data_IF_309878668172
#
_entry.id   IF_309878668172
#
_cell.length_a   1.000
_cell.length_b   1.000
_cell.length_c   1.000
_cell.angle_alpha   90.00
_cell.angle_beta   90.00
_cell.angle_gamma   90.00
#
_symmetry.space_group_name_H-M   'P 1'
#
loop_
_entity.id
_entity.type
_entity.pdbx_description
1 polymer ?
#
# COMPACT_ATOMS: atom_id res chain seq x y z
N UNK A 1 -3.14 -20.15 25.49
CA UNK A 1 -2.57 -19.60 24.76
C UNK A 1 -3.42 -19.22 23.59
N UNK A 2 -3.30 -18.17 22.69
CA UNK A 2 -4.23 -18.04 21.66
C UNK A 2 -3.97 -18.83 20.81
N UNK A 3 -4.95 -19.40 20.10
CA UNK A 3 -5.02 -20.65 18.96
C UNK A 3 -5.36 -20.12 18.04
N UNK A 4 -5.14 -19.90 16.68
CA UNK A 4 -5.66 -19.32 15.43
C UNK A 4 -5.73 -20.52 14.37
N UNK A 5 -7.48 -20.80 14.43
CA UNK A 5 -8.16 -22.04 13.98
C UNK A 5 -8.14 -22.15 12.15
N UNK A 6 -8.29 -20.92 11.62
CA UNK A 6 -8.81 -20.88 10.47
C UNK A 6 -8.51 -19.24 9.91
N UNK A 7 -7.63 -19.11 8.36
CA UNK A 7 -7.57 -18.26 7.97
C UNK A 7 -8.76 -16.92 8.03
N UNK A 8 -9.89 -17.33 8.06
CA UNK A 8 -11.06 -15.48 8.44
C UNK A 8 -10.53 -14.96 10.04
N UNK A 9 -10.44 -16.27 10.68
CA UNK A 9 -10.07 -16.12 12.09
C UNK A 9 -9.15 -15.09 12.29
N UNK A 10 -7.79 -15.69 11.01
CA UNK A 10 -6.43 -15.31 10.93
C UNK A 10 -6.69 -13.30 10.78
N UNK A 11 -7.49 -13.34 9.56
CA UNK A 11 -7.53 -11.88 9.32
C UNK A 11 -8.43 -10.75 10.28
N UNK A 12 -9.14 -11.39 11.10
CA UNK A 12 -9.37 -10.60 12.36
C UNK A 12 -8.58 -10.19 12.81
N UNK A 13 -7.38 -11.34 13.76
CA UNK A 13 -6.57 -11.44 14.70
C UNK A 13 -5.48 -10.96 13.90
N UNK A 14 -4.93 -10.44 13.31
CA UNK A 14 -3.80 -9.87 12.83
C UNK A 14 -3.76 -8.53 13.12
N UNK A 15 -4.34 -7.93 13.40
CA UNK A 15 -4.28 -6.70 13.92
C UNK A 15 -4.32 -6.02 15.48
N UNK A 16 -4.80 -6.99 16.29
CA UNK A 16 -4.71 -7.41 17.23
C UNK A 16 -4.09 -7.90 18.13
N UNK A 17 -3.27 -9.58 17.29
CA UNK A 17 -2.64 -10.80 17.81
C UNK A 17 -1.68 -11.50 16.84
N UNK A 18 -0.79 -10.38 15.92
CA UNK A 18 -0.41 -10.74 15.04
C UNK A 18 0.72 -11.42 15.44
N UNK A 19 1.47 -12.17 16.28
CA UNK A 19 1.89 -13.12 16.78
C UNK A 19 1.37 -14.59 16.57
N UNK A 20 0.26 -14.53 17.21
CA UNK A 20 -0.16 -15.59 16.49
C UNK A 20 -0.45 -16.30 15.50
N UNK A 21 -0.90 -14.96 14.80
CA UNK A 21 -1.02 -15.39 12.94
C UNK A 21 0.09 -15.80 12.40
N UNK A 22 0.68 -14.94 12.63
CA UNK A 22 2.13 -15.45 12.23
C UNK A 22 2.53 -16.78 12.19
N UNK A 23 2.56 -17.44 13.73
CA UNK A 23 2.77 -18.64 13.97
C UNK A 23 2.13 -19.32 12.91
N UNK A 24 0.69 -19.59 12.83
CA UNK A 24 -0.16 -20.39 12.26
C UNK A 24 0.24 -20.36 10.57
N UNK A 25 0.16 -19.42 10.48
CA UNK A 25 0.61 -18.98 9.20
C UNK A 25 2.00 -19.70 8.43
N UNK A 26 3.11 -19.86 9.07
CA UNK A 26 4.06 -20.48 9.17
C UNK A 26 4.08 -21.83 8.86
N UNK A 27 2.75 -22.35 9.68
CA UNK A 27 2.62 -23.69 9.61
C UNK A 27 1.22 -24.24 8.61
N UNK A 28 0.68 -23.58 7.92
CA UNK A 28 -0.46 -23.94 7.24
C UNK A 28 0.18 -23.10 5.80
N UNK A 29 -0.07 -24.08 5.10
CA UNK A 29 -0.18 -23.59 3.54
C UNK A 29 -1.59 -22.59 3.09
N UNK A 30 -1.39 -22.09 1.54
CA UNK A 30 -2.35 -21.50 1.29
C UNK A 30 -2.82 -20.43 1.92
N UNK A 31 -2.63 -20.28 2.99
CA UNK A 31 -3.62 -18.67 4.44
C UNK A 31 -3.65 -17.50 3.60
N UNK A 32 -2.24 -17.53 2.92
CA UNK A 32 -2.22 -15.64 2.64
C UNK A 32 -3.12 -15.75 1.25
N UNK A 33 -4.04 -16.42 0.58
CA UNK A 33 -4.78 -16.38 -0.20
C UNK A 33 -5.90 -15.05 0.21
N UNK A 34 -6.35 -15.38 1.26
CA UNK A 34 -7.24 -15.11 2.00
C UNK A 34 -7.24 -13.07 2.19
N UNK A 35 -5.99 -12.56 3.00
CA UNK A 35 -5.41 -10.96 2.71
C UNK A 35 -4.95 -10.72 1.58
N UNK A 36 -4.48 -11.74 0.59
CA UNK A 36 -4.60 -11.26 -1.09
C UNK A 36 -5.39 -10.88 -1.27
N UNK A 37 -7.21 -11.56 -1.61
CA UNK A 37 -8.32 -11.05 -1.99
C UNK A 37 -8.96 -9.73 -1.21
N UNK A 38 -8.33 -9.80 -0.10
CA UNK A 38 -9.35 -8.88 0.92
C UNK A 38 -8.52 -7.40 0.67
N UNK A 39 -7.08 -7.48 0.43
CA UNK A 39 -5.86 -6.45 0.37
C UNK A 39 -6.47 -5.82 -1.57
N UNK A 40 -6.80 -6.60 -2.10
CA UNK A 40 -6.78 -6.69 -4.14
C UNK A 40 -8.23 -6.21 -4.11
N UNK A 41 -8.88 -7.21 -3.20
CA UNK A 41 -10.00 -6.57 -3.74
C UNK A 41 -11.06 -5.11 -2.93
N UNK A 42 -10.60 -4.90 -1.76
CA UNK A 42 -10.70 -3.75 -1.33
C UNK A 42 -10.05 -2.25 -2.15
N UNK A 43 -8.92 -2.35 -2.72
CA UNK A 43 -7.87 -2.04 -3.20
C UNK A 43 -8.56 -1.65 -4.83
N UNK A 44 -9.31 -2.50 -5.24
CA UNK A 44 -9.83 -2.38 -6.61
C UNK A 44 -11.28 -1.82 -6.67
N UNK A 45 -12.04 -2.34 -5.83
CA UNK A 45 -13.33 -1.60 -5.37
C UNK A 45 -13.23 -0.02 -5.11
N UNK A 46 -12.30 0.48 -4.66
CA UNK A 46 -12.20 2.05 -3.96
C UNK A 46 -11.33 2.74 -5.32
N UNK A 47 -10.62 1.80 -6.15
CA UNK A 47 -10.25 2.92 -7.62
C UNK A 47 -11.45 2.67 -8.32
N UNK A 48 -12.39 1.77 -8.57
CA UNK A 48 -13.45 1.41 -9.64
C UNK A 48 -14.29 2.39 -8.79
N UNK A 49 -14.71 2.92 -7.68
CA UNK A 49 -15.52 3.88 -7.30
C UNK A 49 -15.23 5.23 -7.29
N UNK A 50 -14.00 5.47 -6.92
CA UNK A 50 -13.49 6.59 -7.37
C UNK A 50 -13.33 7.13 -8.70
N UNK A 51 -12.83 6.45 -9.93
CA UNK A 51 -13.35 6.87 -11.16
C UNK A 51 -14.64 7.36 -11.44
N UNK A 52 -15.68 6.07 -11.56
CA UNK A 52 -17.13 6.23 -11.49
C UNK A 52 -17.79 7.79 -10.83
N UNK A 53 -17.40 7.94 -9.38
CA UNK A 53 -17.90 8.79 -8.76
C UNK A 53 -16.94 10.40 -9.24
N UNK A 54 -15.68 10.24 -9.69
CA UNK A 54 -15.26 11.99 -9.97
C UNK A 54 -15.54 12.33 -11.26
N UNK A 55 -15.81 13.57 -11.13
CA UNK A 55 -15.89 14.84 -12.36
C UNK A 55 -14.31 14.12 -13.30
N UNK A 56 -15.00 14.05 -14.07
CA UNK A 56 -13.45 13.55 -15.09
C UNK A 56 -12.88 14.86 -15.73
N UNK A 57 -13.22 15.72 -15.84
CA UNK A 57 -13.07 16.91 -16.65
C UNK A 57 -12.10 17.85 -15.30
N UNK A 58 -13.02 18.04 -14.62
CA UNK A 58 -11.98 18.93 -13.37
C UNK A 58 -11.06 17.76 -13.00
N UNK A 59 -10.99 16.08 -13.21
CA UNK A 59 -9.56 15.39 -12.73
C UNK A 59 -8.45 15.79 -13.83
N UNK A 60 -8.63 15.83 -15.00
CA UNK A 60 -7.52 16.08 -16.18
C UNK A 60 -7.57 17.43 -16.25
N UNK A 61 -8.53 18.58 -15.52
CA UNK A 61 -7.46 20.08 -15.29
C UNK A 61 -6.77 20.36 -14.17
N UNK A 62 -6.92 18.82 -12.81
CA UNK A 62 -5.95 18.68 -12.09
C UNK A 62 -4.88 18.15 -12.24
N UNK A 63 -4.58 17.32 -12.99
CA UNK A 63 -3.69 16.12 -13.66
C UNK A 63 -2.99 17.64 -14.44
N UNK A 64 -3.32 18.06 -15.51
CA UNK A 64 -2.53 19.25 -16.21
C UNK A 64 -2.24 20.34 -16.00
N UNK A 65 -2.56 21.01 -14.54
CA UNK A 65 -1.79 22.33 -13.75
C UNK A 65 -1.05 21.49 -12.76
N UNK A 66 -0.90 20.29 -12.72
CA UNK A 66 0.84 19.74 -12.05
C UNK A 66 1.73 19.30 -12.43
N UNK A 67 1.47 19.10 -14.20
CA UNK A 67 2.52 19.16 -15.27
C UNK A 67 3.08 20.07 -15.46
N UNK A 68 2.87 21.37 -15.05
CA UNK A 68 3.83 22.63 -14.75
C UNK A 68 3.49 23.12 -16.27
N UNK A 69 4.43 23.87 -16.90
CA UNK A 69 4.32 24.74 -18.14
C UNK A 69 4.37 23.74 -19.41
N UNK A 70 3.50 23.46 -20.27
CA UNK A 70 2.80 22.82 -21.08
C UNK A 70 2.00 23.58 -22.59
N UNK A 71 2.56 22.85 -23.43
CA UNK A 71 2.01 23.81 -24.66
C UNK A 71 0.04 23.52 -24.75
N UNK A 72 -0.25 24.26 -25.11
CA UNK A 72 -2.03 23.88 -25.34
C UNK A 72 -1.95 23.02 -26.48
N UNK A 73 -1.42 22.59 -27.41
CA UNK A 73 -1.35 21.24 -28.05
C UNK A 73 -1.04 20.40 -27.00
N UNK A 74 -0.34 20.10 -26.53
CA UNK A 74 -0.33 19.21 -25.11
C UNK A 74 -0.98 18.96 -24.11
N UNK A 75 -1.75 19.72 -23.58
CA UNK A 75 -2.59 19.82 -22.70
C UNK A 75 -4.01 19.65 -23.15
N UNK A 76 -4.28 19.90 -24.57
CA UNK A 76 -5.42 19.13 -25.40
C UNK A 76 -4.75 17.76 -25.45
N UNK A 77 -3.73 17.48 -26.30
CA UNK A 77 -3.49 15.89 -25.98
C UNK A 77 -3.72 14.51 -24.90
N UNK A 78 -3.53 15.64 -23.46
CA UNK A 78 -3.33 15.29 -22.67
C UNK A 78 -4.76 15.24 -21.92
N UNK A 79 -5.71 15.80 -22.05
CA UNK A 79 -6.94 15.93 -21.73
C UNK A 79 -8.05 14.98 -22.60
N UNK A 80 -7.66 15.08 -23.84
CA UNK A 80 -8.01 13.64 -24.82
C UNK A 80 -8.01 12.37 -24.15
N UNK A 81 -6.96 11.59 -23.71
CA UNK A 81 -6.60 10.49 -22.49
C UNK A 81 -7.39 10.31 -21.32
N UNK A 82 -7.73 11.58 -20.71
CA UNK A 82 -8.60 11.95 -19.84
C UNK A 82 -9.77 11.15 -20.00
N UNK A 83 -10.43 9.95 -20.68
CA UNK A 83 -11.76 9.54 -20.50
C UNK A 83 -11.93 8.45 -19.57
N UNK A 84 -12.83 8.42 -18.52
CA UNK A 84 -13.85 7.50 -17.66
C UNK A 84 -12.79 6.06 -18.17
N UNK A 85 -13.39 5.10 -19.64
CA UNK A 85 -12.40 4.37 -19.77
C UNK A 85 -11.26 4.18 -19.71
N UNK A 86 -10.61 5.04 -19.72
CA UNK A 86 -8.48 4.94 -19.73
C UNK A 86 -8.71 5.18 -18.28
N UNK A 87 -8.83 6.06 -17.71
CA UNK A 87 -8.53 5.89 -16.38
C UNK A 87 -8.88 4.94 -15.64
N UNK A 88 -9.95 4.50 -16.03
CA UNK A 88 -10.96 3.48 -14.95
C UNK A 88 -9.60 1.95 -15.33
N UNK A 89 -9.66 1.61 -16.87
CA UNK A 89 -8.41 0.69 -16.73
C UNK A 89 -6.92 1.26 -16.48
N UNK A 90 -6.51 2.10 -16.10
CA UNK A 90 -5.47 2.29 -15.97
C UNK A 90 -4.70 2.06 -14.58
N UNK A 91 -5.90 2.71 -13.38
CA UNK A 91 -5.89 2.59 -12.29
C UNK A 91 -5.96 0.99 -11.61
N UNK A 92 -7.19 0.43 -12.30
CA UNK A 92 -6.94 -1.20 -12.45
C UNK A 92 -5.64 -1.85 -12.55
N UNK A 93 -5.55 -1.56 -13.79
CA UNK A 93 -4.44 -2.75 -14.08
C UNK A 93 -2.89 -1.90 -13.26
N UNK A 94 -3.19 -0.92 -12.91
CA UNK A 94 -1.95 -0.15 -12.72
C UNK A 94 -1.85 -0.76 -11.00
N UNK A 95 -3.10 -0.91 -10.66
CA UNK A 95 -3.21 -0.97 -8.72
C UNK A 95 -2.89 -2.26 -8.80
N UNK A 96 -3.38 -2.95 -9.48
CA UNK A 96 -3.53 -4.65 -9.33
C UNK A 96 -1.97 -5.14 -9.52
N UNK A 97 -0.96 -4.60 -10.59
CA UNK A 97 0.14 -5.24 -10.82
C UNK A 97 1.58 -4.42 -10.16
N UNK A 98 1.25 -3.00 -9.60
CA UNK A 98 1.60 -2.12 -8.39
C UNK A 98 2.19 -2.75 -7.42
N UNK A 99 0.85 -3.13 -6.87
CA UNK A 99 1.01 -3.58 -5.92
C UNK A 99 1.60 -5.04 -5.37
N UNK A 100 1.17 -6.31 -6.62
CA UNK A 100 1.34 -7.64 -6.78
C UNK A 100 2.87 -7.27 -6.99
N UNK A 101 3.52 -7.02 -7.82
CA UNK A 101 4.61 -6.41 -7.74
C UNK A 101 6.12 -6.05 -6.55
N UNK A 102 5.28 -4.97 -6.28
CA UNK A 102 6.21 -4.52 -4.69
C UNK A 102 6.12 -5.63 -3.59
N UNK A 103 5.21 -6.83 -3.31
CA UNK A 103 4.44 -7.23 -2.62
C UNK A 103 5.52 -8.02 -2.63
N UNK A 104 6.23 -8.83 -4.02
CA UNK A 104 7.11 -9.45 -4.72
C UNK A 104 8.51 -9.06 -4.56
N UNK A 105 8.59 -7.71 -4.63
CA UNK A 105 10.40 -7.30 -4.30
C UNK A 105 10.71 -7.21 -2.59
N UNK A 106 9.31 -7.26 -1.90
CA UNK A 106 9.80 -7.06 -0.22
C UNK A 106 9.80 -8.51 -0.04
N UNK A 107 9.23 -9.32 -0.65
CA UNK A 107 9.41 -10.58 -0.42
C UNK A 107 10.75 -11.34 -0.82
N UNK A 108 11.17 -11.12 -2.00
CA UNK A 108 12.67 -11.34 -2.45
C UNK A 108 13.31 -10.68 -1.48
N UNK A 109 13.23 -9.11 -1.08
CA UNK A 109 14.24 -8.96 -0.07
C UNK A 109 14.20 -9.36 1.43
N UNK A 110 13.46 -9.96 1.94
CA UNK A 110 12.81 -10.60 3.42
C UNK A 110 13.69 -11.51 2.99
N UNK A 111 13.74 -12.91 2.00
CA UNK A 111 14.04 -13.93 1.62
C UNK A 111 15.95 -13.40 1.75
N UNK A 112 16.16 -12.89 1.06
CA UNK A 112 17.62 -12.49 0.79
C UNK A 112 18.01 -11.71 2.48
N UNK A 113 17.42 -11.21 2.90
CA UNK A 113 17.75 -10.53 4.58
C UNK A 113 17.58 -11.26 5.46
N UNK A 114 17.39 -12.53 5.04
CA UNK A 114 16.80 -13.40 6.39
C UNK A 114 17.48 -15.03 6.27
N UNK A 115 18.06 -14.96 4.89
CA UNK A 115 19.11 -15.82 4.97
C UNK A 115 20.23 -16.22 5.45
N UNK A 116 21.03 -14.96 6.23
CA UNK A 116 21.88 -15.52 7.30
C UNK A 116 21.60 -15.86 8.48
N UNK A 117 20.14 -16.64 8.72
CA UNK A 117 19.67 -16.94 9.74
C UNK A 117 19.89 -18.53 9.42
N UNK A 118 20.65 -19.00 10.23
CA UNK A 118 21.13 -21.12 10.17
C UNK A 118 19.28 -22.01 10.53
N UNK A 119 18.59 -20.97 11.41
CA UNK A 119 17.26 -21.89 11.56
C UNK A 119 16.28 -21.68 9.89
N UNK A 120 16.65 -20.84 9.17
CA UNK A 120 15.94 -20.31 7.91
C UNK A 120 15.11 -21.04 7.61
N UNK A 121 14.12 -21.35 7.24
CA UNK A 121 13.31 -22.99 6.78
C UNK A 121 12.13 -22.07 5.29
N UNK A 122 12.11 -20.39 5.46
CA UNK A 122 11.35 -20.04 4.86
C UNK A 122 11.70 -19.91 3.42
N UNK A 123 11.44 -19.84 1.96
CA UNK A 123 11.53 -19.91 1.04
C UNK A 123 10.73 -18.79 0.43
N UNK A 124 10.83 -18.34 -0.63
CA UNK A 124 10.45 -16.70 -1.48
C UNK A 124 8.90 -16.91 -1.39
N UNK A 125 8.36 -17.98 -1.73
CA UNK A 125 6.56 -18.14 -1.55
C UNK A 125 6.24 -18.02 -0.32
N UNK A 126 6.61 -18.33 0.71
CA UNK A 126 6.32 -18.40 1.92
C UNK A 126 6.46 -16.64 2.58
N UNK A 127 7.47 -15.84 1.86
CA UNK A 127 7.63 -14.17 1.99
C UNK A 127 6.96 -13.63 1.31
N UNK A 128 6.15 -13.78 0.43
CA UNK A 128 5.34 -13.52 -0.42
C UNK A 128 3.93 -13.70 -0.06
N UNK A 129 3.61 -14.49 0.40
CA UNK A 129 2.55 -15.00 1.35
C UNK A 129 2.27 -13.55 2.72
N UNK A 130 3.88 -14.00 3.43
CA UNK A 130 4.08 -13.21 4.47
C UNK A 130 3.81 -11.63 4.41
N UNK A 131 3.83 -10.90 2.69
CA UNK A 131 3.66 -9.65 2.60
C UNK A 131 1.91 -9.26 2.41
N UNK A 132 1.29 -10.42 2.53
CA UNK A 132 -0.50 -10.08 2.20
C UNK A 132 -0.86 -10.00 3.57
N UNK A 133 -0.22 -10.59 4.61
CA UNK A 133 -0.62 -10.00 5.77
C UNK A 133 -0.35 -9.32 6.64
N UNK A 134 1.10 -8.69 6.11
CA UNK A 134 1.59 -7.39 6.60
C UNK A 134 0.64 -5.95 5.95
N UNK A 135 0.10 -6.51 4.65
CA UNK A 135 -0.58 -5.64 3.85
C UNK A 135 -2.20 -5.30 4.07
N UNK A 136 -2.76 -6.19 5.13
CA UNK A 136 -3.38 -6.09 5.72
C UNK A 136 -4.03 -4.83 6.29
N UNK A 137 -3.76 -4.10 7.04
CA UNK A 137 -4.05 -2.34 7.39
C UNK A 137 -4.65 -1.63 6.27
N UNK A 138 -3.96 -1.83 4.71
CA UNK A 138 -4.50 -1.12 3.60
C UNK A 138 -6.19 -1.71 3.98
N UNK A 139 -6.78 -2.79 4.27
CA UNK A 139 -7.75 -3.19 4.01
C UNK A 139 -8.92 -2.23 5.26
N UNK A 140 -8.80 -1.67 6.42
CA UNK A 140 -8.93 -0.81 7.22
C UNK A 140 -8.78 0.69 6.57
N UNK A 141 -7.93 1.08 6.04
CA UNK A 141 -7.60 2.52 5.16
C UNK A 141 -8.61 2.76 3.72
N UNK A 142 -8.45 1.34 3.12
CA UNK A 142 -9.30 1.21 2.00
C UNK A 142 -10.68 1.42 2.53
N UNK A 143 -11.35 0.76 3.61
CA UNK A 143 -12.31 0.82 3.99
C UNK A 143 -13.36 2.29 4.23
N UNK A 144 -12.50 3.35 4.94
CA UNK A 144 -12.02 4.37 5.24
C UNK A 144 -12.42 5.24 4.06
N UNK A 145 -11.68 4.89 2.57
CA UNK A 145 -11.60 5.66 1.46
C UNK A 145 -13.22 5.34 0.72
N UNK A 146 -13.57 4.22 0.79
CA UNK A 146 -14.76 3.78 0.11
C UNK A 146 -15.68 5.10 1.37
N UNK A 147 -15.72 4.92 2.36
CA UNK A 147 -16.55 5.72 3.09
C UNK A 147 -16.91 7.54 3.04
N UNK A 148 -14.91 7.62 2.66
CA UNK A 148 -15.35 9.04 2.20
C UNK A 148 -16.33 9.04 0.91
N UNK A 149 -15.91 8.26 0.17
CA UNK A 149 -16.25 8.61 -1.49
C UNK A 149 -17.73 8.38 -1.25
N UNK A 150 -18.12 7.50 -0.20
CA UNK A 150 -20.00 7.33 0.19
C UNK A 150 -20.52 8.70 0.51
N UNK A 151 -19.99 9.31 1.76
CA UNK A 151 -20.31 10.77 2.04
C UNK A 151 -20.00 12.15 1.51
N UNK A 152 -19.64 11.90 0.56
CA UNK A 152 -18.98 13.19 -0.38
C UNK A 152 -19.87 13.91 -0.93
N UNK A 153 -20.42 14.92 -0.91
CA UNK A 153 -21.09 15.69 -1.52
C UNK A 153 -21.00 16.16 -2.55
N UNK A 154 -19.65 16.34 -3.41
CA UNK A 154 -18.90 16.78 -4.39
C UNK A 154 -18.31 15.96 -5.36
N UNK A 155 -18.59 15.94 -6.60
CA UNK A 155 -17.83 14.92 -7.56
C UNK A 155 -15.61 15.56 -7.69
N UNK A 156 -15.99 16.56 -6.99
CA UNK A 156 -14.43 17.02 -7.51
C UNK A 156 -13.30 16.78 -6.01
N UNK A 157 -13.17 15.30 -5.99
CA UNK A 157 -12.46 14.46 -5.04
C UNK A 157 -10.80 14.66 -5.16
N UNK A 158 -10.40 15.37 -4.59
CA UNK A 158 -8.82 15.07 -4.71
C UNK A 158 -8.50 13.61 -4.47
N UNK A 159 -7.35 13.11 -5.50
CA UNK A 159 -7.12 11.69 -5.32
C UNK A 159 -6.44 11.14 -3.95
N UNK A 160 -5.59 12.18 -3.26
CA UNK A 160 -5.61 12.10 -1.84
C UNK A 160 -6.35 11.02 -0.84
N UNK A 161 -8.04 11.39 -1.56
CA UNK A 161 -9.00 10.14 -0.53
C UNK A 161 -8.79 8.97 -0.50
N UNK A 162 -8.16 8.33 -1.45
CA UNK A 162 -7.47 7.49 -2.03
C UNK A 162 -6.25 6.60 -1.13
N UNK A 163 -6.00 7.50 -0.21
CA UNK A 163 -5.51 7.13 0.93
C UNK A 163 -5.51 7.93 2.04
N UNK A 164 -6.81 7.98 3.08
CA UNK A 164 -7.20 8.80 4.00
C UNK A 164 -6.63 9.27 5.08
N UNK A 165 -5.34 8.61 5.36
CA UNK A 165 -4.75 8.28 6.33
C UNK A 165 -3.07 8.89 5.60
N UNK A 166 -2.93 9.32 4.92
CA UNK A 166 -1.75 10.08 4.13
C UNK A 166 -1.59 11.60 4.69
N UNK A 167 -0.41 12.03 4.64
CA UNK A 167 0.07 13.41 5.06
C UNK A 167 -0.61 13.83 4.32
N UNK A 168 -0.64 13.73 2.98
CA UNK A 168 -0.77 15.12 2.04
C UNK A 168 -2.84 14.97 1.75
N UNK A 169 -3.27 13.70 2.48
CA UNK A 169 -4.65 14.51 3.16
C UNK A 169 -4.73 14.69 4.09
N UNK A 170 -4.30 14.45 5.46
CA UNK A 170 -4.36 15.00 6.74
C UNK A 170 -4.07 16.58 6.49
N UNK A 171 -3.16 17.09 5.92
CA UNK A 171 -2.69 18.40 5.85
C UNK A 171 -3.16 19.01 4.57
N UNK A 172 -3.96 18.44 3.42
CA UNK A 172 -4.70 19.05 2.51
C UNK A 172 -3.10 19.66 1.61
N UNK A 173 -2.20 18.80 1.09
CA UNK A 173 -1.41 19.07 0.17
C UNK A 173 -1.88 19.10 -1.12
N UNK A 174 -1.63 20.15 -1.75
CA UNK A 174 -2.41 20.29 -2.88
C UNK A 174 -1.27 19.81 -3.92
N UNK A 175 -1.96 19.05 -5.66
CA UNK A 175 -1.32 17.92 -6.05
C UNK A 175 -0.24 18.75 -6.95
N UNK A 176 0.07 20.02 -6.76
CA UNK A 176 0.66 20.83 -8.10
C UNK A 176 2.21 20.98 -6.97
N UNK A 177 2.06 20.38 -5.32
CA UNK A 177 3.14 20.44 -4.79
C UNK A 177 4.22 19.21 -5.32
N UNK A 178 5.53 19.97 -4.91
CA UNK A 178 6.73 19.49 -5.03
C UNK A 178 6.51 18.22 -3.83
N UNK A 179 6.06 18.54 -2.58
CA UNK A 179 5.90 17.55 -1.50
C UNK A 179 4.67 16.52 -1.19
N UNK A 180 3.91 16.85 -2.68
CA UNK A 180 2.34 15.88 -2.88
C UNK A 180 2.92 14.35 -2.61
N UNK A 181 3.64 14.08 -3.60
CA UNK A 181 4.23 12.95 -3.95
C UNK A 181 4.65 12.35 -2.59
N UNK A 182 5.30 12.89 -1.95
CA UNK A 182 5.92 12.06 -0.93
C UNK A 182 4.98 12.12 0.86
N UNK A 183 4.00 13.22 0.55
CA UNK A 183 3.33 13.04 1.94
C UNK A 183 2.03 12.34 1.40
N UNK A 184 1.64 11.82 0.21
CA UNK A 184 1.17 10.98 0.19
C UNK A 184 1.11 9.79 0.71
N UNK A 185 2.97 9.43 -0.02
CA UNK A 185 3.29 7.87 0.18
C UNK A 185 3.53 7.46 1.93
N UNK A 186 3.72 9.08 2.68
CA UNK A 186 4.06 8.57 3.80
C UNK A 186 2.81 8.29 4.27
N UNK A 187 1.99 6.84 5.28
CA UNK A 187 0.42 6.96 5.62
C UNK A 187 0.82 6.28 6.83
N UNK A 188 -0.16 6.33 7.86
CA UNK A 188 -0.52 5.23 8.91
C UNK A 188 -0.27 4.08 9.17
N UNK A 189 -0.49 3.33 7.73
CA UNK A 189 -0.29 1.79 7.64
C UNK A 189 0.95 1.76 7.22
N UNK A 190 1.51 2.59 6.72
CA UNK A 190 3.32 2.08 6.88
C UNK A 190 3.99 1.88 7.75
N UNK A 191 3.93 2.76 8.99
CA UNK A 191 4.16 2.49 10.34
C UNK A 191 3.37 0.83 11.16
N UNK A 192 2.04 0.88 10.74
CA UNK A 192 1.83 -0.68 11.01
C UNK A 192 2.16 -1.91 10.05
N UNK A 193 2.61 -1.29 8.86
CA UNK A 193 3.31 -2.57 8.42
C UNK A 193 4.56 -3.14 8.63
N UNK A 194 5.55 -1.73 9.05
CA UNK A 194 6.96 -2.17 9.51
C UNK A 194 6.68 -2.89 10.93
N UNK A 195 5.73 -2.98 11.89
CA UNK A 195 5.30 -3.20 13.04
C UNK A 195 5.08 -4.60 12.74
N UNK A 196 4.24 -5.25 11.94
CA UNK A 196 3.70 -6.01 11.70
C UNK A 196 4.93 -7.18 11.01
N UNK A 197 5.33 -6.64 10.16
CA UNK A 197 6.83 -7.03 9.58
C UNK A 197 7.27 -7.38 10.52
N UNK A 198 7.80 -7.13 11.39
CA UNK A 198 8.99 -6.76 12.46
C UNK A 198 8.31 -8.13 13.34
N UNK A 199 7.02 -8.28 13.64
CA UNK A 199 6.55 -9.52 14.61
C UNK A 199 7.00 -10.63 13.83
N UNK A 200 6.67 -10.60 12.20
CA UNK A 200 6.76 -11.47 11.69
C UNK A 200 7.79 -12.19 11.10
N UNK A 201 8.46 -11.23 10.93
CA UNK A 201 9.81 -11.97 11.42
C UNK A 201 10.44 -12.29 12.51
N UNK A 202 10.47 -11.70 13.57
CA UNK A 202 10.85 -12.33 15.00
C UNK A 202 10.22 -13.72 15.52
N UNK A 203 9.29 -14.02 14.19
CA UNK A 203 8.22 -15.38 14.65
C UNK A 203 8.75 -16.19 13.90
N UNK A 204 9.32 -16.01 12.73
CA UNK A 204 9.82 -17.05 11.35
C UNK A 204 11.30 -16.83 11.30
N UNK A 205 11.70 -16.34 12.14
CA UNK A 205 13.47 -16.85 12.58
C UNK A 205 14.16 -16.54 14.06
N UNK A 206 15.60 -16.84 14.05
CA UNK A 206 15.87 -16.56 15.04
C UNK A 206 16.07 -15.43 15.68
N UNK A 207 15.94 -13.89 14.52
CA UNK A 207 16.39 -12.46 15.00
C UNK A 207 15.88 -12.01 16.02
N UNK A 208 16.80 -11.31 17.36
CA UNK A 208 16.28 -10.47 17.97
C UNK A 208 15.35 -9.56 17.89
N UNK A 209 14.57 -8.88 18.70
CA UNK A 209 13.58 -8.48 18.20
C UNK A 209 13.85 -6.80 17.30
N UNK A 210 14.73 -6.48 17.62
CA UNK A 210 16.06 -5.23 17.26
C UNK A 210 16.46 -5.57 15.89
N UNK A 211 17.42 -6.40 15.50
CA UNK A 211 17.35 -7.36 14.56
C UNK A 211 16.02 -7.52 13.60
N UNK A 212 15.24 -8.45 13.59
CA UNK A 212 13.76 -7.80 13.37
C UNK A 212 13.54 -6.78 12.56
N UNK A 213 13.46 -5.73 13.38
CA UNK A 213 12.83 -4.11 13.32
C UNK A 213 13.53 -3.09 12.64
N UNK A 214 14.87 -3.42 12.54
CA UNK A 214 15.89 -3.19 11.51
C UNK A 214 15.45 -4.13 10.12
N UNK A 215 15.27 -4.69 9.92
CA UNK A 215 15.19 -5.48 8.99
C UNK A 215 13.79 -5.40 8.35
N UNK A 216 12.86 -4.95 8.86
CA UNK A 216 11.55 -4.62 8.49
C UNK A 216 11.22 -3.02 8.20
N UNK A 217 12.32 -2.48 8.68
CA UNK A 217 12.06 -0.70 8.43
C UNK A 217 12.95 -0.33 7.63
N UNK A 218 13.89 -1.31 7.39
CA UNK A 218 14.68 -0.70 6.42
C UNK A 218 15.00 -0.58 4.74
N UNK A 219 13.87 -1.23 4.33
CA UNK A 219 13.39 -0.71 2.96
C UNK A 219 13.19 0.51 2.76
N UNK A 220 11.91 1.20 3.62
CA UNK A 220 11.69 1.93 3.96
C UNK A 220 12.41 3.40 4.17
N UNK A 221 13.41 3.05 4.68
CA UNK A 221 14.16 4.22 5.34
C UNK A 221 14.98 4.54 4.30
N UNK A 222 15.44 3.70 3.64
CA UNK A 222 16.03 3.23 2.19
C UNK A 222 15.33 4.81 1.37
N UNK A 223 14.44 4.09 1.30
CA UNK A 223 13.85 4.72 -0.08
C UNK A 223 12.99 6.17 0.23
N UNK A 224 12.46 6.19 1.59
CA UNK A 224 11.91 7.70 1.89
C UNK A 224 13.28 8.55 2.30
N UNK A 225 14.35 8.17 2.93
CA UNK A 225 15.81 9.19 3.08
C UNK A 225 16.00 9.54 1.58
N UNK A 226 16.29 8.69 0.77
CA UNK A 226 16.52 9.33 -0.58
C UNK A 226 15.70 9.76 -1.03
N UNK A 227 14.42 9.92 -1.15
CA UNK A 227 13.46 10.58 -1.83
C UNK A 227 13.34 12.38 -0.92
N UNK A 228 13.63 12.38 0.09
CA UNK A 228 13.61 13.43 1.45
C UNK A 228 15.09 14.01 0.98
N UNK A 229 15.97 13.48 0.87
CA UNK A 229 16.95 14.22 -0.08
C UNK A 229 16.98 14.82 -0.95
N UNK A 230 16.36 14.07 -2.62
CA UNK A 230 15.81 14.25 -3.73
C UNK A 230 15.26 15.55 -3.76
N UNK A 231 14.23 16.26 -3.09
CA UNK A 231 13.13 17.10 -2.46
C UNK A 231 13.99 18.41 -1.91
N UNK A 232 14.86 17.73 -1.30
CA UNK A 232 15.64 18.93 -0.45
C UNK A 232 16.89 19.59 -1.22
N UNK A 233 17.68 18.23 -2.50
CA UNK A 233 18.22 19.48 -3.15
C UNK A 233 18.09 19.87 -4.43
N UNK A 234 16.65 18.93 -5.17
CA UNK A 234 16.50 19.78 -6.01
C UNK A 234 15.14 20.07 -6.63
#
# INVERSE_FOLDING_TARGET
MHTVSNPFQACNDIFFKPKGVFKAVGENNNWSWMPFFMVMGVTLVLQYLYVNFVDIEWFANLNIAAQGDMSPAEEDQMRAFFTRTSLMWSQLIGAFFILTIVNAIYALYLNLATRSDDSHIFGFTDWYGFSWWVAMPYVVTGLIGVALLLFASDHQISPATLAPTSLSFMLSIPMDSEWYAFAQAIRLELFWGIYLAMVGIAQWTSFSRQKAAIVAAAPYLVIYSIWLVAILAF
#
